data_IF_551289015323
#
_entry.id   IF_551289015323
#
_cell.length_a   1.000
_cell.length_b   1.000
_cell.length_c   1.000
_cell.angle_alpha   90.00
_cell.angle_beta   90.00
_cell.angle_gamma   90.00
#
_symmetry.space_group_name_H-M   'P 1'
#
loop_
_entity.id
_entity.type
_entity.pdbx_description
1 polymer ?
#
# COMPACT_ATOMS: atom_id res chain seq x y z
N UNK A 1 17.91 17.05 -3.25
CA UNK A 1 16.82 16.27 -2.44
C UNK A 1 16.76 15.06 -3.57
N UNK A 2 17.27 13.87 -3.13
CA UNK A 2 17.71 12.77 -3.86
C UNK A 2 15.94 12.41 -4.01
N UNK A 3 15.13 11.94 -5.29
CA UNK A 3 14.37 11.51 -4.76
C UNK A 3 14.14 9.71 -5.35
N UNK A 4 14.57 8.94 -3.98
CA UNK A 4 14.48 7.75 -3.61
C UNK A 4 13.27 7.40 -3.67
N UNK A 5 12.74 6.56 -4.87
CA UNK A 5 11.32 6.09 -5.15
C UNK A 5 11.41 4.79 -4.69
N UNK A 6 11.06 4.55 -3.23
CA UNK A 6 10.88 3.69 -2.49
C UNK A 6 9.72 3.19 -2.70
N UNK A 7 9.71 1.82 -3.37
CA UNK A 7 8.25 1.30 -3.45
C UNK A 7 8.19 0.35 -2.32
N UNK A 8 6.72 1.00 -1.64
CA UNK A 8 6.84 0.61 0.06
C UNK A 8 5.58 -0.53 -0.15
N UNK A 9 6.27 -1.67 0.20
CA UNK A 9 4.98 -2.59 0.23
C UNK A 9 4.63 -2.93 1.24
N UNK A 10 3.41 -3.37 1.38
CA UNK A 10 2.48 -3.44 2.33
C UNK A 10 2.93 -5.11 2.20
N UNK A 11 2.94 -5.87 3.45
CA UNK A 11 2.18 -6.96 3.47
C UNK A 11 1.28 -7.95 4.51
N UNK A 12 0.33 -8.25 4.16
CA UNK A 12 -0.92 -8.80 4.42
C UNK A 12 -1.38 -10.14 4.80
N UNK A 13 -1.65 -10.63 5.72
CA UNK A 13 -2.08 -12.21 5.49
C UNK A 13 -3.94 -12.21 5.34
N UNK A 14 -4.28 -11.46 4.91
CA UNK A 14 -5.48 -11.62 3.98
C UNK A 14 -5.65 -12.23 3.08
N UNK A 15 -6.13 -13.12 2.81
CA UNK A 15 -6.47 -14.08 1.77
C UNK A 15 -7.24 -13.81 0.83
N UNK A 16 -7.95 -13.18 0.83
CA UNK A 16 -9.08 -12.88 -0.24
C UNK A 16 -8.96 -11.09 -0.88
N UNK A 17 -9.01 -11.50 -2.12
CA UNK A 17 -8.66 -10.43 -3.18
C UNK A 17 -9.49 -9.41 -3.37
N UNK A 18 -11.17 -9.70 -2.98
CA UNK A 18 -11.87 -8.31 -2.45
C UNK A 18 -11.50 -7.43 -1.70
N UNK A 19 -10.66 -8.19 -0.21
CA UNK A 19 -10.06 -7.26 1.02
C UNK A 19 -9.34 -6.34 0.71
N UNK A 20 -8.16 -7.67 -0.11
CA UNK A 20 -7.19 -6.38 -0.67
C UNK A 20 -7.28 -5.57 -1.60
N UNK A 21 -8.07 -5.55 -2.47
CA UNK A 21 -8.44 -4.78 -3.64
C UNK A 21 -9.36 -3.75 -2.79
N UNK A 22 -10.01 -3.86 -1.39
CA UNK A 22 -10.50 -2.84 -1.03
C UNK A 22 -9.84 -1.83 -0.11
N UNK A 23 -8.32 -2.21 0.61
CA UNK A 23 -7.71 -1.92 1.44
C UNK A 23 -6.33 -1.12 1.15
N UNK A 24 -6.16 -1.46 -0.47
CA UNK A 24 -5.12 -1.08 -1.48
C UNK A 24 -5.46 0.65 -1.23
N UNK A 25 -6.33 0.99 -1.87
CA UNK A 25 -6.94 2.82 -2.39
C UNK A 25 -6.78 3.19 -0.94
N UNK A 26 -6.81 2.70 0.16
CA UNK A 26 -6.43 3.66 1.71
C UNK A 26 -5.04 3.40 2.27
N UNK A 27 -4.32 2.41 1.77
CA UNK A 27 -2.90 2.46 1.67
C UNK A 27 -2.15 3.46 1.01
N UNK A 28 -2.42 3.70 -0.39
CA UNK A 28 -2.05 4.28 -1.54
C UNK A 28 -2.10 5.78 -1.61
N UNK A 29 -3.14 6.00 -0.55
CA UNK A 29 -3.38 7.25 -0.56
C UNK A 29 -2.80 8.36 1.26
N UNK A 30 -2.28 7.19 1.89
CA UNK A 30 -2.10 7.56 3.06
C UNK A 30 -1.22 8.61 3.29
N UNK A 31 -1.78 9.72 3.63
CA UNK A 31 -1.01 10.72 4.28
C UNK A 31 0.72 10.88 4.99
N UNK A 32 1.70 11.08 3.98
CA UNK A 32 2.86 11.04 5.05
C UNK A 32 3.68 9.56 4.84
N UNK A 33 3.37 8.85 3.51
CA UNK A 33 3.96 7.65 2.55
C UNK A 33 4.60 8.09 1.33
#
# INVERSE_FOLDING_TARGET
>A
MEKNNQDLRFKTNINCGGCVASVKPHLDNADGI
#
